data_IF_271929926844
#
_entry.id   IF_271929926844
#
_cell.length_a   1.000
_cell.length_b   1.000
_cell.length_c   1.000
_cell.angle_alpha   90.00
_cell.angle_beta   90.00
_cell.angle_gamma   90.00
#
_symmetry.space_group_name_H-M   'P 1'
#
loop_
_entity.id
_entity.type
_entity.pdbx_description
1 polymer ?
#
# COMPACT_ATOMS: atom_id res chain seq x y z
N UNK A 1 -42.10 -28.69 -19.79
CA UNK A 1 -42.47 -27.24 -18.80
C UNK A 1 -41.30 -26.81 -18.52
N UNK A 2 -40.53 -25.38 -18.13
CA UNK A 2 -39.73 -24.94 -17.72
C UNK A 2 -40.56 -23.96 -16.90
N UNK A 3 -41.24 -24.41 -15.31
CA UNK A 3 -41.48 -24.01 -14.67
C UNK A 3 -40.70 -22.87 -13.90
N UNK A 4 -41.24 -21.58 -14.70
CA UNK A 4 -40.37 -20.41 -14.02
C UNK A 4 -40.72 -20.09 -12.57
N UNK A 5 -39.87 -20.27 -11.48
CA UNK A 5 -40.19 -19.30 -9.78
C UNK A 5 -40.88 -18.31 -9.89
N UNK A 6 -41.58 -18.29 -8.99
CA UNK A 6 -42.81 -17.73 -8.55
C UNK A 6 -42.21 -16.19 -7.79
N UNK A 7 -42.19 -15.14 -8.15
CA UNK A 7 -41.50 -14.03 -7.04
C UNK A 7 -41.43 -14.07 -5.76
N UNK A 8 -42.54 -14.29 -5.28
CA UNK A 8 -42.67 -14.99 -4.07
C UNK A 8 -41.76 -15.67 -3.59
N UNK A 9 -41.40 -16.70 -3.82
CA UNK A 9 -40.91 -17.75 -3.87
C UNK A 9 -38.99 -17.64 -3.84
N UNK A 10 -38.99 -16.40 -4.64
CA UNK A 10 -37.36 -16.32 -5.22
C UNK A 10 -37.28 -15.68 -4.16
N UNK A 11 -37.90 -14.22 -3.46
CA UNK A 11 -37.63 -13.58 -2.00
C UNK A 11 -37.53 -14.16 -0.89
N UNK A 12 -38.23 -15.04 -0.65
CA UNK A 12 -38.01 -16.24 0.43
C UNK A 12 -36.34 -16.79 0.68
N UNK A 13 -36.45 -17.37 -0.58
CA UNK A 13 -35.24 -18.26 -0.66
C UNK A 13 -34.32 -16.84 -0.49
N UNK A 14 -33.88 -15.72 -0.66
CA UNK A 14 -33.31 -14.54 -1.02
C UNK A 14 -33.17 -14.24 0.48
N UNK A 15 -34.27 -14.43 0.96
CA UNK A 15 -34.29 -14.11 2.70
C UNK A 15 -33.78 -14.76 3.51
N UNK A 16 -33.91 -15.85 3.62
CA UNK A 16 -33.28 -17.09 3.80
C UNK A 16 -32.07 -17.26 4.44
N UNK A 17 -31.22 -16.99 3.10
CA UNK A 17 -29.93 -17.02 2.65
C UNK A 17 -29.08 -15.70 3.32
N UNK A 18 -29.95 -14.54 2.97
CA UNK A 18 -29.33 -13.29 4.00
C UNK A 18 -29.45 -13.58 5.16
N UNK A 19 -30.55 -13.93 5.58
CA UNK A 19 -30.28 -14.14 7.32
C UNK A 19 -29.52 -15.31 7.63
N UNK A 20 -29.18 -16.39 6.97
CA UNK A 20 -28.18 -17.68 7.54
C UNK A 20 -26.99 -16.60 7.48
N UNK A 21 -26.49 -15.89 6.29
CA UNK A 21 -24.79 -14.94 6.18
C UNK A 21 -25.10 -14.11 7.25
N UNK A 22 -25.88 -13.51 7.83
CA UNK A 22 -25.88 -11.79 8.45
C UNK A 22 -26.35 -12.06 9.76
N UNK A 23 -27.17 -13.38 10.43
CA UNK A 23 -27.38 -14.19 11.52
C UNK A 23 -25.90 -13.52 12.76
N UNK A 24 -24.80 -14.55 12.00
CA UNK A 24 -23.70 -14.70 12.50
C UNK A 24 -23.01 -13.25 12.80
N UNK A 25 -23.28 -12.31 11.80
CA UNK A 25 -22.78 -10.94 11.93
C UNK A 25 -23.27 -10.38 13.11
N UNK A 26 -24.55 -10.28 13.02
CA UNK A 26 -25.41 -9.46 13.77
C UNK A 26 -25.50 -10.26 15.19
N UNK A 27 -25.15 -11.42 15.90
CA UNK A 27 -24.80 -11.72 17.43
C UNK A 27 -23.34 -11.65 17.45
N UNK A 28 -22.58 -11.07 16.41
CA UNK A 28 -21.00 -10.60 17.09
C UNK A 28 -21.11 -9.33 17.32
N UNK A 29 -21.92 -8.40 16.24
CA UNK A 29 -21.86 -7.02 16.54
C UNK A 29 -22.92 -6.83 18.15
N UNK A 30 -24.09 -7.38 18.23
CA UNK A 30 -25.04 -7.22 19.63
C UNK A 30 -23.96 -7.45 20.91
N UNK A 31 -22.98 -8.81 20.44
CA UNK A 31 -21.99 -8.93 21.86
C UNK A 31 -21.03 -8.18 21.92
N UNK A 32 -19.93 -7.56 21.06
CA UNK A 32 -19.26 -6.33 20.50
C UNK A 32 -20.39 -4.72 21.45
N UNK A 33 -21.44 -4.79 20.93
CA UNK A 33 -22.24 -3.51 21.70
C UNK A 33 -22.14 -3.88 23.28
N UNK A 34 -22.32 -5.12 23.72
CA UNK A 34 -22.77 -5.76 24.87
C UNK A 34 -21.79 -5.15 25.86
N UNK A 35 -20.25 -5.23 25.21
CA UNK A 35 -19.10 -5.11 26.06
C UNK A 35 -18.38 -4.01 25.19
N UNK A 36 -18.75 -2.79 25.28
CA UNK A 36 -18.01 -2.06 24.49
C UNK A 36 -16.51 -1.53 25.09
N UNK A 37 -16.07 -2.15 26.14
CA UNK A 37 -15.10 -1.79 26.90
C UNK A 37 -13.48 -2.88 25.97
N UNK A 38 -13.96 -4.42 25.20
CA UNK A 38 -13.44 -5.02 24.08
C UNK A 38 -12.95 -3.72 22.95
N UNK A 39 -14.32 -3.18 22.66
CA UNK A 39 -13.77 -2.88 21.06
C UNK A 39 -12.82 -1.55 21.70
N UNK A 40 -12.97 -0.75 22.70
CA UNK A 40 -11.47 0.32 23.34
C UNK A 40 -10.34 -0.24 23.39
N UNK A 41 -10.36 -1.35 23.79
CA UNK A 41 -8.92 -2.40 23.72
C UNK A 41 -8.64 -2.40 22.53
N UNK A 42 -9.28 -2.95 21.67
CA UNK A 42 -8.68 -3.59 20.20
C UNK A 42 -8.55 -1.82 19.49
N UNK A 43 -9.35 -1.21 19.83
CA UNK A 43 -8.59 0.40 19.31
C UNK A 43 -7.26 1.02 19.72
N UNK A 44 -7.34 0.92 20.97
CA UNK A 44 -5.82 1.23 21.73
C UNK A 44 -4.78 0.60 21.73
N UNK A 45 -5.13 -0.87 21.03
CA UNK A 45 -3.67 -1.88 20.54
C UNK A 45 -3.57 -1.32 18.94
N UNK A 46 -4.44 -1.02 18.27
CA UNK A 46 -4.73 -0.32 17.08
C UNK A 46 -3.56 0.62 16.86
N UNK A 47 -4.18 1.58 17.89
CA UNK A 47 -3.10 3.14 17.89
C UNK A 47 -1.61 2.95 18.58
N UNK A 48 -1.70 1.94 19.05
CA UNK A 48 -0.49 1.77 19.66
C UNK A 48 0.49 1.16 18.61
N UNK A 49 0.06 0.48 17.90
CA UNK A 49 1.33 -0.55 16.44
C UNK A 49 0.78 0.94 15.63
N UNK A 50 -0.01 2.05 15.35
CA UNK A 50 0.62 2.72 14.35
C UNK A 50 1.13 3.85 14.70
N UNK A 51 0.70 4.12 16.06
CA UNK A 51 2.17 4.86 16.77
C UNK A 51 3.51 4.80 16.63
N UNK A 52 3.92 3.36 17.08
CA UNK A 52 5.15 2.51 16.53
C UNK A 52 5.60 3.14 15.58
N UNK A 53 5.03 3.05 14.60
CA UNK A 53 5.65 3.52 12.93
C UNK A 53 5.46 4.33 12.65
N UNK A 54 4.22 5.17 13.16
CA UNK A 54 4.46 7.07 12.72
C UNK A 54 4.95 7.87 13.32
N UNK A 55 5.36 7.82 14.84
CA UNK A 55 6.36 8.73 15.59
C UNK A 55 7.60 8.75 15.04
N UNK A 56 8.61 8.32 14.77
CA UNK A 56 9.62 8.47 14.58
C UNK A 56 9.53 8.73 13.23
N UNK A 57 8.69 8.70 12.25
CA UNK A 57 8.58 9.14 11.05
C UNK A 57 8.59 10.89 10.71
N UNK A 58 7.13 10.93 12.00
CA UNK A 58 6.48 12.55 12.60
C UNK A 58 8.17 13.18 13.07
N UNK A 59 8.56 12.48 13.63
CA UNK A 59 9.92 13.38 14.46
C UNK A 59 10.82 13.59 13.73
N UNK A 60 11.00 13.03 12.71
CA UNK A 60 12.26 13.32 11.97
C UNK A 60 11.45 14.04 10.78
N UNK A 61 10.44 14.40 10.05
CA UNK A 61 9.96 15.30 9.40
C UNK A 61 9.52 16.82 10.24
N UNK A 62 9.74 16.92 11.44
CA UNK A 62 9.50 18.12 12.20
C UNK A 62 11.04 18.34 12.77
N UNK A 63 11.72 17.87 12.68
CA UNK A 63 12.98 18.27 12.67
C UNK A 63 13.65 18.88 11.44
N UNK A 64 13.00 18.39 10.32
CA UNK A 64 13.47 19.11 9.04
C UNK A 64 12.63 20.16 8.97
N UNK A 65 11.59 20.21 9.13
CA UNK A 65 11.15 22.02 9.27
C UNK A 65 10.90 22.34 10.02
N UNK A 66 12.11 22.27 11.12
CA UNK A 66 12.48 23.58 12.04
C UNK A 66 11.36 23.63 13.30
N UNK A 67 10.64 22.31 14.04
CA UNK A 67 9.53 22.33 14.98
C UNK A 67 10.44 21.26 16.46
N UNK A 68 11.06 21.72 16.26
CA UNK A 68 11.91 21.11 17.58
C UNK A 68 11.53 21.98 19.28
N UNK A 69 11.36 20.61 20.07
CA UNK A 69 10.91 20.62 21.33
C UNK A 69 12.59 21.93 22.23
N UNK A 70 12.10 23.00 22.56
CA UNK A 70 13.07 23.71 23.33
C UNK A 70 13.98 22.66 24.01
N UNK A 71 15.03 22.01 24.09
CA UNK A 71 15.97 21.08 24.67
C UNK A 71 16.73 19.61 23.94
N UNK A 72 16.42 19.28 23.15
CA UNK A 72 17.38 18.01 23.05
C UNK A 72 18.49 18.24 22.34
N UNK A 73 19.84 17.38 22.33
CA UNK A 73 20.54 17.72 21.95
C UNK A 73 20.57 17.05 20.28
N UNK A 74 21.42 17.75 19.15
CA UNK A 74 21.29 17.29 17.81
C UNK A 74 22.20 15.67 17.79
N UNK A 75 22.09 14.80 17.57
CA UNK A 75 22.40 13.21 16.83
C UNK A 75 22.95 13.71 15.62
N UNK A 76 24.47 14.02 14.80
CA UNK A 76 24.29 14.09 13.72
C UNK A 76 24.72 12.43 13.37
N UNK A 77 23.53 11.91 12.29
CA UNK A 77 24.04 10.70 11.51
C UNK A 77 24.46 10.60 10.16
N UNK A 78 25.75 10.50 10.12
CA UNK A 78 26.25 10.42 8.74
C UNK A 78 26.02 9.32 8.12
N UNK A 79 25.57 9.76 6.51
CA UNK A 79 25.07 9.16 5.68
C UNK A 79 26.65 8.51 4.84
N UNK A 80 26.67 7.37 4.84
CA UNK A 80 27.72 6.80 4.09
C UNK A 80 26.97 7.32 2.77
N UNK A 81 28.16 7.84 1.99
CA UNK A 81 27.69 8.65 0.49
C UNK A 81 28.47 6.88 -0.81
N UNK A 82 27.56 6.48 -0.99
CA UNK A 82 28.31 5.43 -2.29
C UNK A 82 27.09 5.67 -3.54
N UNK A 83 27.49 6.55 -4.39
CA UNK A 83 27.40 6.76 -5.87
C UNK A 83 25.47 7.16 -6.04
N UNK A 84 25.14 7.78 -5.98
CA UNK A 84 23.30 8.72 -6.32
C UNK A 84 23.85 9.26 -7.70
N UNK A 85 23.55 8.35 -9.04
CA UNK A 85 23.56 9.18 -10.56
C UNK A 85 22.08 9.55 -10.63
N UNK A 86 20.70 9.32 -9.58
CA UNK A 86 19.74 9.50 -9.76
C UNK A 86 19.12 10.59 -8.84
N UNK A 87 18.34 11.62 -9.13
CA UNK A 87 17.97 12.62 -8.19
C UNK A 87 17.00 12.17 -7.08
N UNK A 88 16.21 10.94 -7.89
CA UNK A 88 15.16 10.07 -7.34
C UNK A 88 14.84 8.91 -8.45
N UNK A 89 13.72 8.13 -7.49
CA UNK A 89 13.78 7.01 -7.71
C UNK A 89 12.99 6.88 -9.35
N UNK A 90 13.10 5.83 -10.24
CA UNK A 90 12.37 6.07 -11.70
C UNK A 90 11.32 4.71 -11.90
N UNK A 91 10.60 4.33 -13.09
CA UNK A 91 10.16 3.68 -13.52
C UNK A 91 10.70 3.17 -14.58
N UNK A 92 11.41 1.78 -15.22
CA UNK A 92 11.77 1.21 -16.12
C UNK A 92 10.62 -0.02 -17.12
N UNK A 93 10.73 0.64 -18.09
CA UNK A 93 9.57 -0.54 -18.70
C UNK A 93 10.39 -1.65 -19.80
N UNK A 94 10.52 -2.87 -19.27
CA UNK A 94 10.94 -4.11 -20.44
C UNK A 94 10.22 -5.17 -20.75
N UNK A 95 11.00 -5.61 -21.58
CA UNK A 95 9.92 -7.13 -22.08
C UNK A 95 10.66 -8.28 -20.77
N UNK A 96 10.01 -9.17 -20.47
CA UNK A 96 10.73 -10.27 -19.71
C UNK A 96 10.54 -11.30 -21.00
N UNK A 97 11.03 -12.74 -19.88
CA UNK A 97 11.51 -13.84 -20.62
C UNK A 97 9.95 -14.30 -21.12
N UNK A 98 9.19 -14.12 -20.70
CA UNK A 98 7.76 -14.50 -20.71
C UNK A 98 7.16 -13.84 -22.06
N UNK A 99 7.72 -12.91 -22.49
CA UNK A 99 6.97 -12.29 -23.98
C UNK A 99 6.65 -10.63 -23.75
N UNK A 100 6.07 -10.79 -22.26
CA UNK A 100 4.83 -9.56 -22.01
C UNK A 100 5.82 -8.65 -21.46
N UNK A 101 5.44 -7.40 -21.68
CA UNK A 101 5.90 -5.98 -20.91
C UNK A 101 5.71 -6.17 -19.23
N UNK A 102 6.77 -5.61 -18.47
CA UNK A 102 6.54 -5.39 -17.11
C UNK A 102 7.29 -4.13 -17.15
N UNK A 103 6.75 -2.92 -15.98
CA UNK A 103 7.55 -2.25 -15.42
C UNK A 103 8.10 -2.84 -14.07
N UNK A 104 9.59 -1.97 -13.99
CA UNK A 104 10.35 -1.88 -12.52
C UNK A 104 10.20 -0.60 -11.86
N UNK A 105 10.20 -0.53 -10.60
CA UNK A 105 10.44 0.56 -9.87
C UNK A 105 12.01 0.38 -9.42
N UNK A 106 13.01 1.27 -9.50
CA UNK A 106 14.25 1.72 -9.65
C UNK A 106 14.44 2.68 -8.19
N UNK A 107 15.33 2.32 -6.93
CA UNK A 107 15.44 3.36 -6.11
C UNK A 107 16.37 4.11 -6.72
N UNK A 108 16.79 5.19 -6.37
CA UNK A 108 17.52 6.11 -6.64
C UNK A 108 19.11 5.98 -6.51
N UNK A 109 19.43 4.42 -5.57
CA UNK A 109 20.88 3.85 -5.54
C UNK A 109 20.85 2.69 -6.92
N UNK A 110 19.61 2.48 -7.88
CA UNK A 110 19.18 1.85 -9.10
C UNK A 110 18.89 0.49 -8.16
N UNK A 111 18.42 0.11 -7.03
CA UNK A 111 17.76 -1.24 -6.48
C UNK A 111 16.41 -1.34 -7.30
N UNK A 112 16.19 -2.66 -7.54
CA UNK A 112 15.20 -2.74 -7.85
C UNK A 112 14.19 -3.22 -6.15
N UNK A 113 12.92 -2.17 -6.38
CA UNK A 113 11.98 -1.97 -5.10
C UNK A 113 10.70 -2.82 -5.69
N UNK A 114 10.20 -2.56 -6.97
CA UNK A 114 8.93 -3.14 -7.29
C UNK A 114 9.04 -3.68 -8.84
N UNK A 115 8.30 -4.83 -9.18
CA UNK A 115 7.98 -5.82 -10.35
C UNK A 115 6.48 -5.82 -10.16
N UNK A 116 5.92 -5.21 -11.84
CA UNK A 116 4.71 -5.16 -12.23
C UNK A 116 4.33 -6.51 -12.78
N UNK A 117 3.05 -6.81 -12.77
CA UNK A 117 2.37 -7.96 -13.07
C UNK A 117 2.39 -7.40 -14.91
N UNK A 118 2.49 -9.15 -15.56
CA UNK A 118 2.53 -8.79 -17.26
C UNK A 118 1.96 -8.05 -17.98
N UNK A 119 1.84 -7.29 -18.95
CA UNK A 119 1.42 -6.57 -19.61
C UNK A 119 1.51 -6.89 -20.97
N UNK A 120 0.13 -6.84 -22.01
CA UNK A 120 0.31 -7.46 -23.27
C UNK A 120 1.24 -6.54 -24.03
N UNK A 121 1.20 -5.18 -24.30
CA UNK A 121 1.34 -3.99 -24.68
C UNK A 121 2.57 -3.28 -23.57
N UNK A 122 3.63 -2.47 -24.50
CA UNK A 122 4.21 -1.70 -23.65
C UNK A 122 3.50 -0.36 -23.59
N UNK A 123 2.35 0.11 -23.99
CA UNK A 123 1.56 1.25 -23.74
C UNK A 123 0.89 1.06 -22.56
N UNK A 124 0.08 -0.04 -21.92
CA UNK A 124 -0.07 -0.48 -21.31
C UNK A 124 0.04 -0.24 -19.92
N UNK A 125 1.81 -0.57 -19.90
CA UNK A 125 2.68 -0.40 -18.65
C UNK A 125 2.90 1.29 -18.88
N UNK A 126 3.31 1.93 -20.02
CA UNK A 126 3.18 3.34 -19.70
C UNK A 126 2.13 4.48 -19.37
N UNK A 127 0.66 3.71 -19.19
CA UNK A 127 -0.61 4.27 -19.15
C UNK A 127 -0.66 4.39 -17.81
N UNK A 128 -0.03 2.63 -17.01
CA UNK A 128 -0.20 3.11 -15.87
C UNK A 128 1.23 3.62 -14.86
N UNK A 129 2.69 3.84 -15.16
CA UNK A 129 3.12 4.27 -14.82
C UNK A 129 2.83 6.33 -15.08
N UNK A 130 1.88 6.45 -16.10
CA UNK A 130 1.18 7.93 -16.01
C UNK A 130 0.90 8.21 -15.12
N UNK A 131 -0.55 7.37 -14.66
CA UNK A 131 -1.13 6.88 -13.42
C UNK A 131 -0.58 7.10 -12.68
N UNK A 132 0.25 5.98 -12.01
CA UNK A 132 1.28 6.33 -10.96
C UNK A 132 1.87 7.48 -10.76
N UNK A 133 2.56 8.16 -11.34
CA UNK A 133 3.52 9.61 -11.09
C UNK A 133 2.73 10.47 -11.04
N UNK A 134 0.94 10.82 -11.33
CA UNK A 134 -0.24 11.40 -11.01
C UNK A 134 -0.76 11.52 -9.80
N UNK A 135 -0.95 10.00 -9.30
CA UNK A 135 -1.77 9.33 -8.09
C UNK A 135 -0.60 10.13 -6.86
N UNK A 136 0.13 10.68 -6.91
CA UNK A 136 0.85 11.11 -5.39
C UNK A 136 0.36 12.76 -5.56
N UNK A 137 0.21 13.06 -6.53
CA UNK A 137 0.07 14.68 -6.45
C UNK A 137 -0.92 15.60 -4.85
N UNK A 138 -1.85 14.39 -4.46
CA UNK A 138 -2.67 14.74 -3.18
C UNK A 138 -2.79 13.53 -1.83
N UNK A 139 -1.74 13.37 -1.17
CA UNK A 139 -2.08 12.27 0.30
C UNK A 139 -3.19 11.62 -0.10
N UNK A 140 -2.83 11.15 -1.28
CA UNK A 140 -3.50 9.24 -0.99
C UNK A 140 -3.04 8.19 -0.65
N UNK A 141 -3.25 8.33 0.54
CA UNK A 141 -2.91 6.97 1.02
C UNK A 141 -4.17 6.66 2.31
N UNK A 142 -5.18 7.77 2.00
CA UNK A 142 -6.02 7.98 2.67
C UNK A 142 -7.82 7.36 2.07
N UNK A 143 -8.43 6.33 2.65
CA UNK A 143 -9.73 5.66 2.26
C UNK A 143 -10.35 6.37 1.29
N UNK A 144 -10.50 5.98 0.00
CA UNK A 144 -10.89 6.13 -1.05
C UNK A 144 -11.07 4.70 -2.23
N UNK A 145 -12.20 4.87 -3.36
CA UNK A 145 -12.00 3.39 -4.05
C UNK A 145 -11.12 3.77 -5.49
N UNK A 146 -10.16 4.92 -5.57
CA UNK A 146 -9.21 5.24 -6.34
C UNK A 146 -7.71 5.09 -5.73
N UNK A 147 -8.35 4.36 -4.66
CA UNK A 147 -6.39 3.74 -3.84
C UNK A 147 -5.46 3.52 -3.94
N UNK A 148 -4.14 4.23 -4.25
CA UNK A 148 -3.02 3.39 -4.34
C UNK A 148 -2.63 2.93 -2.91
N UNK A 149 -2.24 1.79 -2.76
CA UNK A 149 -2.03 1.10 -0.97
C UNK A 149 -1.06 0.33 -1.56
N UNK A 150 -0.54 -0.68 -0.23
CA UNK A 150 0.43 -1.45 -0.53
C UNK A 150 -0.20 -2.46 0.73
N UNK A 151 0.12 -3.79 0.17
CA UNK A 151 -0.55 -4.75 1.30
C UNK A 151 0.62 -5.48 1.10
N UNK A 152 0.43 -6.73 2.49
CA UNK A 152 1.62 -7.69 2.87
C UNK A 152 0.75 -9.19 2.35
N UNK A 153 1.64 -9.68 1.30
CA UNK A 153 1.15 -10.96 0.56
C UNK A 153 2.37 -11.95 0.97
N UNK A 154 1.53 -13.30 1.24
CA UNK A 154 2.40 -14.29 1.34
C UNK A 154 2.84 -14.87 -0.03
N UNK A 155 3.81 -15.13 0.23
CA UNK A 155 4.66 -15.90 -1.07
C UNK A 155 5.58 -17.10 -0.98
N UNK A 156 5.51 -18.24 -1.45
CA UNK A 156 5.80 -19.21 -1.59
C UNK A 156 7.41 -18.87 -1.68
N UNK A 157 8.29 -19.41 -0.24
CA UNK A 157 9.85 -19.19 -0.27
C UNK A 157 9.53 -17.75 0.55
N UNK A 158 8.95 -17.05 1.16
CA UNK A 158 9.00 -15.81 2.05
C UNK A 158 8.47 -15.04 1.89
N UNK A 159 7.97 -13.90 2.56
CA UNK A 159 7.55 -12.51 3.00
C UNK A 159 7.67 -11.88 1.60
N UNK A 160 6.29 -11.23 0.71
CA UNK A 160 6.25 -10.57 0.16
C UNK A 160 5.32 -8.81 0.46
N UNK A 161 5.15 -8.31 -0.41
CA UNK A 161 4.05 -7.09 -0.41
C UNK A 161 4.04 -6.61 -2.10
N UNK A 162 2.25 -6.08 -1.79
CA UNK A 162 2.12 -5.93 -3.37
C UNK A 162 1.53 -4.27 -3.34
N UNK A 163 1.64 -4.11 -4.67
CA UNK A 163 0.56 -2.46 -4.78
C UNK A 163 -0.44 -3.10 -5.41
N UNK A 164 -1.30 -2.30 -4.73
CA UNK A 164 -2.67 -2.38 -5.37
C UNK A 164 -3.14 -0.81 -5.92
N UNK A 165 -3.97 -0.54 -6.69
CA UNK A 165 -4.61 0.30 -7.02
C UNK A 165 -6.28 -0.21 -7.50
N UNK A 166 -6.88 0.24 -6.30
CA UNK A 166 -8.43 -0.14 -6.07
C UNK A 166 -8.15 -1.25 -5.73
N UNK A 167 -8.97 -2.16 -6.59
CA UNK A 167 -8.99 -3.36 -6.52
C UNK A 167 -8.04 -4.53 -7.46
N UNK A 168 -7.47 -3.95 -8.18
CA UNK A 168 -6.32 -4.93 -9.16
C UNK A 168 -4.91 -4.55 -8.35
N UNK A 169 -4.03 -5.52 -8.59
CA UNK A 169 -2.67 -5.95 -7.90
C UNK A 169 -1.88 -5.28 -9.57
N UNK A 170 -1.30 -4.51 -8.83
CA UNK A 170 0.02 -4.11 -10.74
C UNK A 170 0.97 -4.86 -10.05
N UNK A 171 1.91 -4.64 -9.26
CA UNK A 171 3.04 -5.01 -8.91
C UNK A 171 3.57 -5.88 -7.59
N UNK A 172 4.88 -6.48 -7.34
CA UNK A 172 5.16 -7.48 -6.00
C UNK A 172 6.26 -7.06 -5.92
N UNK A 173 6.74 -7.16 -4.98
CA UNK A 173 8.35 -7.32 -4.58
C UNK A 173 8.53 -8.28 -3.44
N UNK A 174 9.53 -8.68 -3.49
CA UNK A 174 9.70 -9.91 -2.96
C UNK A 174 10.30 -11.65 -4.13
N UNK A 175 10.76 -12.15 -3.45
CA UNK A 175 10.26 -12.89 -1.54
C UNK A 175 11.76 -12.12 -1.12
N UNK A 176 10.94 -11.72 0.33
CA UNK A 176 12.21 -11.91 1.49
C UNK A 176 12.25 -12.25 2.48
N UNK A 177 13.56 -13.18 3.13
CA UNK A 177 13.75 -13.68 4.13
C UNK A 177 12.69 -13.71 5.22
N UNK A 178 12.83 -12.62 5.71
CA UNK A 178 12.44 -12.11 6.81
C UNK A 178 11.21 -10.87 7.36
N UNK A 179 9.79 -11.18 7.70
CA UNK A 179 8.76 -10.13 8.09
C UNK A 179 9.60 -8.38 7.96
N UNK A 180 10.75 -8.63 8.75
CA UNK A 180 11.67 -7.06 8.99
C UNK A 180 12.20 -6.34 7.39
N UNK A 181 12.87 -7.21 7.26
CA UNK A 181 13.29 -7.24 5.71
C UNK A 181 11.89 -6.60 4.42
N UNK A 182 10.76 -7.35 4.60
CA UNK A 182 9.69 -6.85 3.69
C UNK A 182 9.39 -5.69 4.12
N UNK A 183 9.27 -5.01 5.52
CA UNK A 183 8.55 -4.15 5.94
C UNK A 183 9.50 -2.72 5.78
N UNK A 184 10.98 -2.89 6.34
CA UNK A 184 11.55 -1.93 5.82
C UNK A 184 11.96 -1.79 3.68
N UNK A 185 11.38 -2.80 2.83
CA UNK A 185 11.49 -2.64 1.90
C UNK A 185 10.27 -1.54 1.57
N UNK A 186 9.02 -2.26 2.19
CA UNK A 186 7.82 -1.46 2.25
C UNK A 186 8.31 0.14 2.46
N UNK A 187 8.54 0.45 3.30
CA UNK A 187 8.75 2.13 4.01
C UNK A 187 10.01 2.45 2.69
N UNK A 188 10.49 2.03 2.17
CA UNK A 188 11.95 2.08 1.56
C UNK A 188 11.17 2.74 -0.31
N UNK A 189 10.43 1.66 -0.70
CA UNK A 189 9.44 2.00 -1.81
C UNK A 189 8.39 2.89 -1.57
N UNK A 190 8.13 3.19 -0.42
CA UNK A 190 7.27 4.43 -0.13
C UNK A 190 7.84 5.68 0.32
N UNK A 191 9.23 5.61 0.64
CA UNK A 191 9.88 7.35 0.68
C UNK A 191 10.44 7.40 -0.69
N UNK A 192 10.67 6.75 -1.73
CA UNK A 192 11.45 6.80 -2.78
C UNK A 192 9.94 7.25 -4.33
N UNK A 193 8.77 6.56 -3.80
CA UNK A 193 7.96 7.10 -4.72
C UNK A 193 7.54 8.60 -3.93
N UNK A 194 7.04 8.98 -2.99
CA UNK A 194 7.23 10.30 -2.50
C UNK A 194 8.08 10.87 -2.72
N UNK A 195 9.18 10.77 -2.59
CA UNK A 195 10.34 11.79 -3.05
C UNK A 195 10.41 12.11 -4.59
N UNK A 196 10.11 10.91 -5.37
CA UNK A 196 9.98 11.11 -6.75
C UNK A 196 8.58 12.03 -7.08
N UNK A 197 7.34 11.99 -6.44
CA UNK A 197 6.08 12.68 -6.73
C UNK A 197 6.57 14.02 -6.47
N UNK A 198 7.27 14.19 -5.10
CA UNK A 198 8.04 15.78 -4.80
C UNK A 198 8.44 16.24 -6.27
N UNK A 199 9.71 15.90 -6.30
CA UNK A 199 10.06 16.03 -7.46
C UNK A 199 9.39 16.64 -9.03
N UNK A 200 8.43 15.84 -9.08
CA UNK A 200 7.10 15.90 -10.66
C UNK A 200 6.46 17.31 -9.94
N UNK A 201 5.99 17.04 -9.48
CA UNK A 201 5.35 18.30 -8.81
C UNK A 201 6.03 19.65 -8.57
N UNK A 202 7.26 19.64 -8.43
CA UNK A 202 8.02 20.57 -8.23
C UNK A 202 8.69 21.33 -9.49
N UNK A 203 8.35 20.13 -10.74
CA UNK A 203 8.79 20.67 -12.39
C UNK A 203 7.60 20.71 -13.17
N UNK A 204 6.07 21.26 -12.73
CA UNK A 204 5.15 21.04 -13.09
C UNK A 204 5.45 22.77 -12.60
N UNK A 205 5.02 23.60 -13.74
CA UNK A 205 5.17 25.05 -13.81
C UNK A 205 4.02 26.07 -13.20
#
# INVERSE_FOLDING_TARGET
>A
LRVGLAWGEAKQRLAALVEEEIAPLRARYDALLAEPAQIEVALQQGAAKARALAAPLLATLRQAVGLRAPGAPAARVRADTRGATGRYGRFVIFRGKDGHFHFRFLGADGADLLLSVPFDTPKAAADWVQVLDKAGGAASFVWGPDNLHLRIAEHVGGQAFELWFAHERLAEAGPYAEAAARDAAMLQLADALETRWRALAAAQP
#
